data_IF_193711381052
#
_entry.id   IF_193711381052
#
_cell.length_a   1.000
_cell.length_b   1.000
_cell.length_c   1.000
_cell.angle_alpha   90.00
_cell.angle_beta   90.00
_cell.angle_gamma   90.00
#
_symmetry.space_group_name_H-M   'P 1'
#
loop_
_entity.id
_entity.type
_entity.pdbx_description
1 polymer ?
#
# COMPACT_ATOMS: atom_id res chain seq x y z
N UNK A 1 2.38 -10.76 16.21
CA UNK A 1 2.72 -9.48 15.75
C UNK A 1 1.55 -8.43 15.60
N UNK A 2 2.04 -7.32 15.97
CA UNK A 2 0.61 -6.28 15.88
C UNK A 2 -0.06 -5.93 14.82
N UNK A 3 -1.57 -6.25 15.51
CA UNK A 3 -2.36 -6.46 14.33
C UNK A 3 -2.73 -4.95 13.51
N UNK A 4 -2.61 -3.98 14.17
CA UNK A 4 -2.42 -2.53 14.09
C UNK A 4 -2.14 -2.25 12.86
N UNK A 5 -0.52 -2.73 12.86
CA UNK A 5 0.64 -2.47 11.80
C UNK A 5 0.68 -3.64 10.88
N UNK A 6 -0.12 -5.11 10.80
CA UNK A 6 0.03 -5.59 9.55
C UNK A 6 -1.47 -5.00 8.87
N UNK A 7 -2.82 -4.42 9.64
CA UNK A 7 -3.44 -3.17 8.90
C UNK A 7 -2.78 -2.45 8.19
N UNK A 8 -1.79 -1.57 8.34
CA UNK A 8 -1.48 -0.22 8.24
C UNK A 8 -0.36 -0.60 6.94
N UNK A 9 0.34 -2.27 6.94
CA UNK A 9 0.85 -2.74 5.52
C UNK A 9 -0.15 -3.14 4.65
N UNK A 10 -1.08 -3.63 4.76
CA UNK A 10 -2.33 -3.89 3.79
C UNK A 10 -3.02 -2.59 3.25
N UNK A 11 -3.20 -1.53 3.90
CA UNK A 11 -3.74 -0.59 3.64
C UNK A 11 -2.51 0.34 3.09
N UNK A 12 -1.34 0.60 3.02
CA UNK A 12 -0.49 0.90 2.02
C UNK A 12 -0.36 -0.07 0.62
N UNK A 13 -0.67 -1.25 0.83
CA UNK A 13 -0.73 -1.98 -0.79
C UNK A 13 -1.78 -2.13 -1.57
N UNK A 14 -3.10 -2.13 -0.44
CA UNK A 14 -4.33 -1.50 -1.13
C UNK A 14 -4.43 -0.30 -1.89
N UNK A 15 -3.52 0.67 -1.57
CA UNK A 15 -3.78 2.38 -2.26
C UNK A 15 -2.70 1.95 -3.74
N UNK A 16 -1.60 1.30 -3.24
CA UNK A 16 -0.38 1.16 -4.26
C UNK A 16 -1.15 0.46 -5.46
N UNK A 17 -1.99 -0.89 -5.02
CA UNK A 17 -2.34 -1.40 -6.19
C UNK A 17 -3.33 -0.60 -6.54
N UNK A 18 -4.50 0.23 -6.34
CA UNK A 18 -5.18 0.94 -6.79
C UNK A 18 -4.64 1.75 -7.94
N UNK A 19 -4.06 2.34 -7.12
CA UNK A 19 -2.81 3.34 -8.36
C UNK A 19 -2.06 2.24 -9.50
N UNK A 20 -1.89 1.42 -9.35
CA UNK A 20 -1.66 0.72 -10.60
C UNK A 20 -2.65 0.40 -11.27
N UNK A 21 -3.77 -0.39 -10.55
CA UNK A 21 -4.94 -0.44 -11.58
C UNK A 21 -5.37 0.52 -12.53
N UNK A 22 -5.58 1.66 -11.74
CA UNK A 22 -5.89 3.06 -13.04
C UNK A 22 -4.98 3.43 -14.17
N UNK A 23 -3.34 2.87 -13.39
CA UNK A 23 -2.30 2.83 -14.13
C UNK A 23 -2.66 2.19 -15.84
N UNK A 24 -2.70 0.78 -15.27
CA UNK A 24 -2.50 -0.26 -16.28
C UNK A 24 -4.14 -0.44 -16.79
N UNK A 25 -5.04 0.30 -16.70
CA UNK A 25 -6.26 0.40 -17.63
C UNK A 25 -5.92 1.58 -18.73
N UNK A 26 -5.17 2.56 -18.22
CA UNK A 26 -5.16 3.65 -19.02
C UNK A 26 -3.76 3.39 -19.86
N UNK A 27 -3.25 2.12 -20.14
CA UNK A 27 -1.64 2.23 -20.88
C UNK A 27 -2.39 1.51 -22.43
N UNK A 28 -2.08 1.92 -23.58
CA UNK A 28 -2.08 1.54 -24.57
C UNK A 28 -2.08 0.82 -25.22
N UNK A 29 -1.05 -0.39 -24.41
CA UNK A 29 -0.57 -1.34 -25.10
C UNK A 29 -1.97 -2.56 -24.02
N UNK A 30 -2.76 -2.48 -22.90
CA UNK A 30 -3.77 -2.62 -22.33
C UNK A 30 -4.71 -3.17 -23.49
N UNK A 31 -4.94 -4.14 -23.50
CA UNK A 31 -6.03 -5.30 -23.96
C UNK A 31 -7.61 -4.74 -23.36
N UNK A 32 -8.76 -5.09 -24.19
CA UNK A 32 -10.12 -4.57 -23.09
C UNK A 32 -10.59 -5.36 -21.83
N UNK A 33 -10.21 -6.53 -22.39
CA UNK A 33 -10.12 -7.80 -20.83
C UNK A 33 -9.05 -7.13 -19.63
N UNK A 34 -7.91 -6.77 -20.29
CA UNK A 34 -6.99 -6.85 -18.75
C UNK A 34 -7.51 -5.25 -18.45
N UNK A 35 -7.97 -4.31 -18.87
CA UNK A 35 -8.28 -2.87 -18.66
C UNK A 35 -9.67 -3.34 -17.36
N UNK A 36 -10.65 -4.31 -18.27
CA UNK A 36 -11.87 -4.75 -17.29
C UNK A 36 -11.30 -5.43 -15.95
N UNK A 37 -10.22 -5.96 -15.73
CA UNK A 37 -9.83 -6.63 -14.63
C UNK A 37 -8.99 -6.14 -13.90
N UNK A 38 -8.13 -5.00 -13.89
CA UNK A 38 -7.70 -3.94 -13.61
C UNK A 38 -8.64 -3.19 -12.43
N UNK A 39 -9.90 -2.71 -13.42
CA UNK A 39 -10.76 -1.70 -12.58
C UNK A 39 -11.23 -3.08 -11.90
N UNK A 40 -11.63 -4.29 -11.63
CA UNK A 40 -12.44 -5.09 -10.85
C UNK A 40 -11.14 -5.04 -9.55
N UNK A 41 -10.20 -4.96 -9.76
CA UNK A 41 -8.56 -4.86 -8.47
C UNK A 41 -8.99 -3.99 -7.14
N UNK A 42 -9.53 -3.10 -8.26
CA UNK A 42 -9.40 -1.08 -7.03
C UNK A 42 -10.65 -1.97 -5.73
N UNK A 43 -10.11 -1.24 -4.64
CA UNK A 43 -10.78 -1.36 -3.39
C UNK A 43 -10.84 -0.17 -2.86
N UNK A 44 -12.00 0.41 -1.98
CA UNK A 44 -11.68 1.39 -1.26
C UNK A 44 -11.02 0.90 -0.18
N UNK A 45 -9.81 1.59 0.35
CA UNK A 45 -8.95 1.81 1.32
C UNK A 45 -10.04 2.34 2.85
N UNK A 46 -9.60 1.27 3.97
CA UNK A 46 -9.81 2.39 5.44
C UNK A 46 -9.32 3.19 5.59
N UNK A 47 -9.93 4.22 5.86
CA UNK A 47 -9.11 5.43 6.05
C UNK A 47 -9.37 5.71 8.23
N UNK A 48 -8.07 5.59 7.92
CA UNK A 48 -7.90 5.82 9.62
C UNK A 48 -6.54 6.39 10.09
N UNK A 49 -6.49 7.66 10.04
CA UNK A 49 -5.66 8.72 10.35
C UNK A 49 -4.56 8.19 11.50
N UNK A 50 -5.62 7.93 12.47
CA UNK A 50 -4.80 7.44 14.03
C UNK A 50 -4.10 6.63 14.39
N UNK A 51 -4.55 5.63 13.14
CA UNK A 51 -3.65 4.33 13.24
C UNK A 51 -2.60 4.86 12.53
N UNK A 52 -1.96 5.49 11.54
CA UNK A 52 -1.11 5.66 10.39
C UNK A 52 -0.67 6.09 11.70
N UNK A 53 -0.59 7.54 11.91
CA UNK A 53 -0.06 8.31 13.44
C UNK A 53 0.81 7.53 14.26
N UNK A 54 0.31 6.46 14.60
CA UNK A 54 0.78 5.64 15.92
C UNK A 54 1.91 4.82 14.93
N UNK A 55 1.32 4.03 14.44
CA UNK A 55 2.59 3.56 13.42
C UNK A 55 3.54 3.99 12.79
N UNK A 56 3.19 4.99 12.98
CA UNK A 56 4.44 6.22 12.15
C UNK A 56 5.60 6.63 13.24
N UNK A 57 5.52 6.83 14.64
CA UNK A 57 5.65 7.33 15.84
C UNK A 57 6.54 5.76 16.16
N UNK A 58 5.56 4.48 16.78
CA UNK A 58 5.95 3.36 17.23
C UNK A 58 6.54 2.67 17.03
N UNK A 59 6.47 2.53 15.26
CA UNK A 59 7.51 1.62 14.57
C UNK A 59 7.94 1.92 13.39
N UNK A 60 7.51 2.88 12.52
CA UNK A 60 8.51 3.31 10.97
C UNK A 60 9.56 4.22 11.84
N UNK A 61 9.40 5.21 12.74
CA UNK A 61 9.91 6.35 13.37
C UNK A 61 11.49 5.71 13.48
N UNK A 62 11.13 5.15 14.73
CA UNK A 62 12.44 4.37 15.34
C UNK A 62 13.52 3.34 14.42
N UNK A 63 12.98 2.86 13.51
CA UNK A 63 14.43 2.09 12.32
C UNK A 63 15.13 3.62 11.57
N UNK A 64 14.92 4.79 11.62
CA UNK A 64 15.58 5.25 10.63
C UNK A 64 17.19 5.84 11.64
N UNK A 65 17.95 5.30 11.05
CA UNK A 65 19.71 5.09 11.13
C UNK A 65 19.90 3.48 11.86
N UNK A 66 18.85 2.84 12.25
CA UNK A 66 18.95 1.45 13.27
C UNK A 66 19.62 0.62 12.16
N UNK A 67 19.27 0.17 10.99
CA UNK A 67 20.39 -0.35 10.24
C UNK A 67 22.09 -0.15 9.98
N UNK A 68 22.50 -1.18 10.64
CA UNK A 68 23.79 -1.05 11.04
C UNK A 68 24.60 -2.85 9.70
N UNK A 69 25.56 -1.90 8.89
CA UNK A 69 25.66 -3.53 8.16
C UNK A 69 26.72 -4.08 8.70
N UNK A 70 26.48 -5.68 8.35
CA UNK A 70 27.42 -6.59 8.95
C UNK A 70 28.94 -6.39 8.23
N UNK A 71 29.77 -6.32 8.71
CA UNK A 71 31.04 -6.37 7.88
C UNK A 71 31.33 -7.83 7.65
#
# INVERSE_FOLDING_TARGET
>A
MDEALIDEIFGLLVRDFNSYAVELHDKSATTDEQARFAMRMIRRPVHDPARYDRIWKEHVLPLNGAYEMRP
#
